data_IF_149536610428
#
_entry.id   IF_149536610428
#
_cell.length_a   1.000
_cell.length_b   1.000
_cell.length_c   1.000
_cell.angle_alpha   90.00
_cell.angle_beta   90.00
_cell.angle_gamma   90.00
#
_symmetry.space_group_name_H-M   'P 1'
#
loop_
_entity.id
_entity.type
_entity.pdbx_description
1 polymer ?
#
# COMPACT_ATOMS: atom_id res chain seq x y z
N UNK A 1 -1.72 29.99 -53.04
CA UNK A 1 -1.98 30.10 -51.37
C UNK A 1 -2.77 30.76 -50.89
N UNK A 2 -4.11 30.59 -51.02
CA UNK A 2 -4.92 31.57 -49.65
C UNK A 2 -3.87 32.33 -48.61
N UNK A 3 -4.34 33.55 -48.84
CA UNK A 3 -3.92 34.60 -47.69
C UNK A 3 -3.90 34.22 -46.00
N UNK A 4 -2.53 33.34 -45.11
CA UNK A 4 -2.63 32.55 -44.17
C UNK A 4 -2.62 33.86 -43.12
N UNK A 5 -1.83 34.53 -43.49
CA UNK A 5 -1.33 36.09 -43.01
C UNK A 5 -2.58 36.74 -42.75
N UNK A 6 -3.44 36.88 -43.59
CA UNK A 6 -4.96 37.63 -43.69
C UNK A 6 -5.39 37.12 -42.49
N UNK A 7 -6.22 35.57 -42.60
CA UNK A 7 -6.73 34.94 -41.65
C UNK A 7 -6.02 34.69 -40.27
N UNK A 8 -5.18 34.77 -40.22
CA UNK A 8 -4.81 34.90 -38.72
C UNK A 8 -4.55 36.00 -38.14
N UNK A 9 -4.29 37.00 -38.96
CA UNK A 9 -4.45 38.66 -38.45
C UNK A 9 -5.95 39.05 -37.83
N UNK A 10 -7.12 38.28 -38.11
CA UNK A 10 -8.61 38.79 -37.61
C UNK A 10 -9.01 37.87 -36.63
N UNK A 11 -7.87 36.87 -35.79
CA UNK A 11 -8.27 35.67 -35.05
C UNK A 11 -7.50 36.23 -33.49
N UNK A 12 -8.23 35.89 -32.35
CA UNK A 12 -7.48 36.22 -31.45
C UNK A 12 -6.69 35.05 -31.18
N UNK A 13 -5.76 35.29 -30.56
CA UNK A 13 -4.22 35.32 -30.13
C UNK A 13 -4.42 33.05 -30.20
N UNK A 14 -5.02 32.97 -29.30
CA UNK A 14 -5.60 31.44 -28.73
C UNK A 14 -6.13 30.95 -30.01
N UNK A 15 -7.25 31.14 -31.01
CA UNK A 15 -7.62 30.84 -32.04
C UNK A 15 -6.73 30.57 -33.35
N UNK A 16 -5.84 32.01 -33.38
CA UNK A 16 -4.70 31.90 -34.09
C UNK A 16 -3.63 30.71 -34.26
N UNK A 17 -3.39 30.35 -32.86
CA UNK A 17 -2.58 29.13 -32.36
C UNK A 17 -3.01 27.85 -32.90
N UNK A 18 -4.11 27.86 -32.25
CA UNK A 18 -5.32 26.61 -32.73
C UNK A 18 -5.38 26.11 -34.35
N UNK A 19 -5.56 27.44 -34.95
CA UNK A 19 -5.40 27.36 -36.39
C UNK A 19 -4.19 26.58 -37.27
N UNK A 20 -3.44 27.12 -36.65
CA UNK A 20 -1.62 27.19 -37.18
C UNK A 20 -1.97 25.30 -36.49
N UNK A 21 -1.72 25.16 -35.74
CA UNK A 21 -1.38 23.91 -35.31
C UNK A 21 -2.54 22.56 -36.03
N UNK A 22 -3.86 22.87 -36.57
CA UNK A 22 -4.60 22.49 -37.24
C UNK A 22 -4.33 22.39 -38.43
N UNK A 23 -3.32 23.39 -39.20
CA UNK A 23 -2.81 23.25 -40.73
C UNK A 23 -1.73 23.37 -41.01
N UNK A 24 -1.09 23.54 -39.98
CA UNK A 24 0.58 23.42 -40.34
C UNK A 24 1.23 21.93 -39.71
N UNK A 25 2.56 21.76 -40.11
CA UNK A 25 3.46 20.51 -39.95
C UNK A 25 4.15 20.72 -40.64
N UNK A 26 5.50 20.19 -39.91
CA UNK A 26 6.68 19.36 -40.39
C UNK A 26 7.33 18.76 -41.25
N UNK A 27 7.91 18.96 -42.53
CA UNK A 27 8.46 18.02 -43.69
C UNK A 27 9.63 17.12 -43.39
N UNK A 28 10.31 16.26 -43.41
CA UNK A 28 10.97 15.90 -43.28
C UNK A 28 11.57 14.49 -44.74
N UNK A 29 11.86 14.83 -45.78
CA UNK A 29 11.68 14.07 -46.64
C UNK A 29 10.51 14.60 -47.34
N UNK A 30 9.78 13.06 -47.62
CA UNK A 30 8.67 12.72 -48.26
C UNK A 30 7.78 12.21 -46.96
N UNK A 31 7.87 12.56 -45.63
CA UNK A 31 6.98 12.50 -44.88
C UNK A 31 6.59 13.52 -44.01
N UNK A 32 5.43 14.01 -44.28
CA UNK A 32 4.32 14.83 -43.09
C UNK A 32 4.05 14.74 -41.88
N UNK A 33 4.81 15.39 -40.64
CA UNK A 33 4.09 15.47 -39.70
C UNK A 33 3.28 16.31 -39.67
N UNK A 34 1.94 15.92 -38.90
CA UNK A 34 1.41 17.38 -39.06
C UNK A 34 0.89 17.93 -37.38
N UNK A 35 0.62 18.82 -37.09
CA UNK A 35 0.34 19.32 -35.70
C UNK A 35 -0.69 19.12 -35.21
N UNK A 36 -1.68 18.83 -36.64
CA UNK A 36 -3.01 18.73 -35.44
C UNK A 36 -3.23 17.61 -34.97
N UNK A 37 -2.59 16.45 -34.63
CA UNK A 37 -2.21 15.21 -33.41
C UNK A 37 -2.37 15.88 -32.32
N UNK A 38 -1.98 17.22 -31.90
CA UNK A 38 -1.43 17.35 -30.71
C UNK A 38 -2.93 18.70 -29.95
N UNK A 39 -3.64 18.78 -30.55
CA UNK A 39 -4.63 19.59 -30.35
C UNK A 39 -5.63 19.30 -29.37
N UNK A 40 -5.40 18.70 -28.45
CA UNK A 40 -5.54 17.83 -27.03
C UNK A 40 -5.02 19.09 -25.98
N UNK A 41 -3.64 19.70 -26.64
CA UNK A 41 -3.27 20.46 -25.24
C UNK A 41 -4.35 21.57 -25.32
N UNK A 42 -5.26 22.07 -26.79
CA UNK A 42 -6.03 23.45 -26.54
C UNK A 42 -7.62 23.22 -25.15
N UNK A 43 -7.78 21.70 -25.20
CA UNK A 43 -8.64 21.62 -24.24
C UNK A 43 -8.19 21.12 -22.99
N UNK A 44 -7.27 20.54 -22.57
CA UNK A 44 -6.42 20.72 -21.31
C UNK A 44 -6.46 22.46 -20.77
N UNK A 45 -6.07 23.52 -21.39
CA UNK A 45 -5.75 24.92 -21.73
C UNK A 45 -6.82 25.43 -21.17
N UNK A 46 -7.92 24.82 -22.09
CA UNK A 46 -9.64 25.98 -21.79
C UNK A 46 -9.96 25.46 -20.68
N UNK A 47 -9.95 23.97 -20.45
CA UNK A 47 -10.45 23.49 -18.97
C UNK A 47 -9.61 23.75 -17.99
N UNK A 48 -8.18 24.21 -17.71
CA UNK A 48 -7.71 24.87 -16.96
C UNK A 48 -8.29 26.34 -16.93
N UNK A 49 -8.19 26.90 -17.86
CA UNK A 49 -8.73 28.26 -17.47
C UNK A 49 -10.35 28.38 -17.60
N UNK A 50 -10.87 27.61 -17.78
CA UNK A 50 -12.30 27.65 -17.03
C UNK A 50 -12.71 27.29 -15.33
N UNK A 51 -11.53 26.97 -14.92
CA UNK A 51 -11.32 26.34 -13.30
C UNK A 51 -10.35 27.43 -12.77
N UNK A 52 -10.07 28.39 -13.62
CA UNK A 52 -9.59 29.35 -13.07
C UNK A 52 -10.18 30.61 -13.07
N UNK A 53 -10.74 30.86 -11.56
CA UNK A 53 -11.28 32.15 -10.83
C UNK A 53 -10.45 32.62 -9.76
N UNK A 54 -10.66 34.34 -9.40
CA UNK A 54 -10.02 34.99 -8.81
C UNK A 54 -9.74 34.33 -7.34
N UNK A 55 -10.81 33.67 -7.08
CA UNK A 55 -10.05 32.82 -5.48
C UNK A 55 -9.49 32.05 -5.53
N UNK A 56 -8.98 31.44 -6.60
CA UNK A 56 -7.81 30.33 -6.99
C UNK A 56 -6.04 30.89 -6.94
N UNK A 57 -6.37 32.16 -7.01
CA UNK A 57 -5.68 32.52 -6.89
C UNK A 57 -4.55 32.53 -5.84
N UNK A 58 -3.34 31.47 -5.10
CA UNK A 58 -2.66 32.07 -4.41
C UNK A 58 -1.42 33.24 -4.43
N UNK A 59 -0.82 33.88 -3.98
CA UNK A 59 0.28 35.08 -4.83
C UNK A 59 1.16 34.77 -5.51
N UNK A 60 1.21 33.16 -5.91
CA UNK A 60 2.23 32.24 -7.12
C UNK A 60 0.86 31.96 -8.21
N UNK A 61 0.76 32.96 -9.36
CA UNK A 61 0.58 32.60 -10.11
C UNK A 61 0.86 30.73 -11.10
N UNK A 62 1.26 30.21 -10.75
CA UNK A 62 2.07 28.97 -10.28
C UNK A 62 0.90 27.56 -9.50
N UNK A 63 0.30 27.97 -8.92
CA UNK A 63 -0.14 27.31 -8.44
C UNK A 63 -1.74 27.42 -8.52
N UNK A 64 -2.81 26.45 -8.78
CA UNK A 64 -4.42 26.48 -8.67
C UNK A 64 -4.80 25.30 -7.62
N UNK A 65 -5.41 25.89 -6.63
CA UNK A 65 -6.44 24.54 -5.63
C UNK A 65 -7.52 24.18 -6.63
N UNK A 66 -7.25 22.93 -6.65
CA UNK A 66 -8.56 22.25 -7.27
C UNK A 66 -9.58 20.98 -6.64
N UNK A 67 -10.57 20.69 -6.93
CA UNK A 67 -11.23 20.05 -5.70
C UNK A 67 -10.89 18.76 -6.59
N UNK A 68 -11.52 17.62 -5.95
CA UNK A 68 -11.30 16.67 -6.82
C UNK A 68 -11.35 15.66 -7.79
N UNK A 69 -12.74 16.39 -8.62
CA UNK A 69 -13.53 16.28 -9.87
C UNK A 69 -12.28 16.91 -10.79
N UNK A 70 -12.31 18.22 -10.53
CA UNK A 70 -11.17 18.91 -11.40
C UNK A 70 -9.72 18.25 -11.44
N UNK A 71 -9.62 17.79 -10.17
CA UNK A 71 -8.28 17.04 -10.50
C UNK A 71 -8.12 16.06 -11.03
N UNK A 72 -9.29 15.20 -11.45
CA UNK A 72 -9.22 14.25 -11.78
C UNK A 72 -9.31 14.51 -13.62
N UNK A 73 -10.32 15.71 -13.61
CA UNK A 73 -9.90 15.94 -15.15
C UNK A 73 -9.12 16.23 -15.64
N UNK A 74 -8.17 17.33 -14.79
CA UNK A 74 -6.80 17.64 -15.05
C UNK A 74 -5.93 16.56 -15.52
N UNK A 75 -6.22 15.65 -14.73
CA UNK A 75 -5.05 14.09 -14.88
C UNK A 75 -5.61 13.55 -16.04
N UNK A 76 -6.97 13.25 -16.50
CA UNK A 76 -7.51 13.00 -17.63
C UNK A 76 -6.82 13.67 -19.10
N UNK A 77 -6.67 15.37 -18.73
CA UNK A 77 -6.69 15.80 -20.32
C UNK A 77 -5.31 15.64 -20.32
N UNK A 78 -4.11 15.90 -18.91
CA UNK A 78 -3.31 15.86 -19.18
C UNK A 78 -2.48 14.46 -19.79
N UNK A 79 -2.81 13.31 -19.41
CA UNK A 79 -2.70 11.83 -20.15
C UNK A 79 -2.92 11.85 -21.45
N UNK A 80 -4.16 12.55 -22.41
CA UNK A 80 -4.57 12.35 -23.40
C UNK A 80 -3.34 13.63 -24.30
N UNK A 81 -3.05 14.64 -23.61
CA UNK A 81 -2.41 15.46 -24.27
C UNK A 81 -0.74 14.75 -23.86
N UNK A 82 -0.24 13.99 -23.13
CA UNK A 82 1.19 12.92 -23.25
C UNK A 82 0.91 11.84 -24.33
N UNK A 83 -0.21 11.32 -23.86
CA UNK A 83 -0.12 9.91 -25.13
C UNK A 83 -0.46 10.57 -26.91
N UNK A 84 -0.91 11.93 -26.97
CA UNK A 84 -0.84 12.24 -28.08
C UNK A 84 1.01 12.48 -28.94
N UNK A 85 1.77 11.86 -27.79
CA UNK A 85 3.21 12.60 -28.55
C UNK A 85 3.73 10.82 -28.36
N UNK A 86 2.91 9.49 -27.76
CA UNK A 86 3.53 8.46 -27.96
C UNK A 86 4.30 8.01 -29.22
N UNK A 87 5.56 8.08 -29.78
CA UNK A 87 6.15 7.10 -31.17
C UNK A 87 6.44 8.56 -31.87
N UNK A 88 6.53 9.85 -32.01
CA UNK A 88 6.73 10.67 -32.03
C UNK A 88 8.75 11.00 -32.25
N UNK A 89 8.63 11.47 -33.08
CA UNK A 89 9.81 12.42 -33.12
C UNK A 89 10.66 13.29 -31.72
N UNK A 90 9.25 13.43 -30.81
CA UNK A 90 9.81 14.68 -30.14
C UNK A 90 10.22 14.30 -28.93
N UNK A 91 12.09 14.19 -28.03
CA UNK A 91 12.54 14.04 -27.25
C UNK A 91 11.54 13.86 -26.21
N UNK A 92 11.54 12.61 -25.02
CA UNK A 92 11.22 12.88 -23.92
C UNK A 92 11.48 13.97 -22.80
N UNK A 93 10.78 14.66 -22.45
CA UNK A 93 11.36 15.27 -21.32
C UNK A 93 11.07 14.45 -19.47
N UNK A 94 11.65 14.28 -19.13
CA UNK A 94 11.36 13.26 -17.63
C UNK A 94 10.61 14.20 -16.41
N UNK A 95 10.65 15.74 -16.56
CA UNK A 95 10.35 16.19 -15.78
C UNK A 95 8.64 16.90 -16.25
N UNK A 96 8.04 16.08 -15.81
CA UNK A 96 6.47 16.43 -15.28
C UNK A 96 6.19 17.93 -15.47
N UNK A 97 4.96 18.49 -16.81
CA UNK A 97 5.04 19.90 -16.73
C UNK A 97 3.55 19.77 -15.30
N UNK A 98 3.45 19.39 -14.67
CA UNK A 98 2.49 19.55 -13.88
C UNK A 98 2.96 18.77 -12.52
N UNK A 99 2.83 19.37 -11.12
CA UNK A 99 2.92 18.57 -9.78
C UNK A 99 1.67 18.88 -9.37
N UNK A 100 0.98 17.86 -8.78
CA UNK A 100 -0.01 17.28 -8.38
C UNK A 100 0.42 17.09 -6.63
N UNK A 101 -0.21 17.58 -5.57
CA UNK A 101 0.13 17.35 -4.28
C UNK A 101 -0.98 17.82 -3.78
N UNK A 102 -1.48 16.74 -2.94
CA UNK A 102 -2.64 16.93 -2.05
C UNK A 102 -2.84 17.83 -0.53
N UNK A 103 -3.47 18.47 -0.59
CA UNK A 103 -3.90 19.27 1.01
C UNK A 103 -3.38 18.97 2.49
N UNK A 104 -3.13 17.18 2.30
CA UNK A 104 -3.25 16.27 3.46
C UNK A 104 -1.08 16.19 3.42
N UNK A 105 -1.28 15.76 4.85
CA UNK A 105 -0.20 15.29 4.68
C UNK A 105 -0.08 13.56 4.85
N UNK A 106 0.55 12.53 3.92
CA UNK A 106 0.26 11.61 3.95
C UNK A 106 0.82 10.64 4.79
N UNK A 107 0.64 9.37 5.41
CA UNK A 107 2.04 8.59 5.96
C UNK A 107 2.55 7.72 5.45
N UNK A 108 3.67 7.44 5.91
CA UNK A 108 4.64 6.20 4.81
C UNK A 108 3.82 5.46 4.40
N UNK A 109 2.68 4.99 4.85
CA UNK A 109 2.05 3.59 4.73
C UNK A 109 0.71 4.07 3.57
N UNK A 110 0.69 5.27 3.92
CA UNK A 110 -0.45 5.68 2.55
C UNK A 110 0.25 5.84 1.25
N UNK A 111 1.49 6.18 1.49
CA UNK A 111 2.58 6.70 0.52
C UNK A 111 2.82 5.68 -0.28
N UNK A 112 2.84 4.55 0.63
CA UNK A 112 3.08 3.30 -0.27
C UNK A 112 2.37 2.62 -0.90
N UNK A 113 1.06 2.35 -0.02
CA UNK A 113 -0.46 2.27 -1.12
C UNK A 113 -0.78 3.05 -2.31
N UNK A 114 -0.62 4.63 -2.10
CA UNK A 114 -0.92 5.29 -3.30
C UNK A 114 0.64 4.66 -4.54
N UNK A 115 1.74 5.02 -4.26
CA UNK A 115 3.11 4.31 -5.11
C UNK A 115 2.13 2.91 -5.62
N UNK A 116 1.83 2.04 -4.97
CA UNK A 116 1.61 0.82 -5.38
C UNK A 116 0.41 1.07 -6.67
N UNK A 117 -0.42 1.47 -6.23
CA UNK A 117 -1.63 1.44 -7.18
C UNK A 117 -1.57 2.56 -8.32
N UNK A 118 -0.62 3.33 -7.89
CA UNK A 118 -0.13 4.35 -9.16
C UNK A 118 1.03 4.02 -9.87
N UNK A 119 1.75 3.06 -9.58
CA UNK A 119 3.07 2.17 -10.64
C UNK A 119 2.03 0.66 -11.15
N UNK A 120 1.11 0.22 -10.97
CA UNK A 120 0.17 -0.51 -11.33
C UNK A 120 -0.36 0.05 -12.85
N UNK A 121 -0.94 1.34 -12.09
CA UNK A 121 -2.05 2.10 -13.25
C UNK A 121 -0.65 2.65 -14.07
N UNK A 122 -0.07 3.19 -14.18
CA UNK A 122 1.09 3.47 -15.09
C UNK A 122 1.77 2.33 -16.10
N UNK A 123 1.92 1.02 -15.15
CA UNK A 123 2.05 0.04 -16.58
C UNK A 123 0.61 -0.39 -17.49
N UNK A 124 -0.78 -0.30 -16.66
CA UNK A 124 -1.46 -0.70 -17.47
C UNK A 124 -1.91 0.03 -18.25
N UNK A 125 -1.73 1.76 -18.24
CA UNK A 125 -1.04 2.97 -18.97
C UNK A 125 -0.42 2.63 -20.30
N UNK A 126 0.68 2.52 -20.04
CA UNK A 126 1.85 1.70 -21.01
C UNK A 126 1.47 0.33 -21.65
N UNK A 127 1.32 -0.19 -21.40
CA UNK A 127 0.58 -1.75 -21.96
C UNK A 127 -0.70 -1.36 -22.99
N UNK A 128 -1.83 -0.55 -22.50
CA UNK A 128 -3.18 0.04 -23.68
C UNK A 128 -2.85 0.92 -24.45
N UNK A 129 -1.11 1.50 -24.31
CA UNK A 129 -0.90 2.62 -25.14
C UNK A 129 0.14 2.12 -25.96
N UNK A 130 0.71 0.73 -25.83
CA UNK A 130 1.90 0.34 -26.55
C UNK A 130 3.19 0.80 -26.24
N UNK A 131 3.59 1.72 -25.53
CA UNK A 131 4.56 1.89 -24.51
C UNK A 131 5.34 0.96 -23.91
N UNK A 132 6.71 0.67 -25.10
CA UNK A 132 7.54 -0.46 -24.03
C UNK A 132 8.61 0.02 -23.18
N UNK A 133 8.73 -0.42 -21.77
CA UNK A 133 9.68 0.21 -21.63
C UNK A 133 10.61 -0.60 -20.98
N UNK A 134 10.49 -1.79 -21.45
CA UNK A 134 11.59 -3.06 -21.17
C UNK A 134 12.61 -2.41 -21.91
N UNK A 135 13.42 -2.74 -20.82
CA UNK A 135 15.15 -2.10 -21.78
C UNK A 135 16.02 -3.39 -21.42
N UNK A 136 15.49 -4.53 -20.99
CA UNK A 136 15.98 -6.14 -21.31
C UNK A 136 15.31 -6.59 -22.86
N UNK A 137 14.10 -6.13 -23.18
CA UNK A 137 14.05 -7.06 -24.26
C UNK A 137 13.14 -6.03 -25.46
N UNK A 138 13.31 -6.64 -26.86
CA UNK A 138 12.41 -5.77 -27.97
C UNK A 138 11.24 -6.40 -27.97
N UNK A 139 10.13 -5.22 -28.15
CA UNK A 139 8.77 -5.79 -28.28
C UNK A 139 7.77 -6.64 -27.16
N UNK A 140 8.18 -5.95 -26.18
CA UNK A 140 7.84 -6.96 -25.05
C UNK A 140 6.71 -7.07 -24.95
N UNK A 141 5.75 -5.71 -25.40
CA UNK A 141 4.33 -5.61 -25.41
C UNK A 141 3.36 -6.88 -26.65
N UNK A 142 4.12 -7.27 -27.13
CA UNK A 142 3.10 -8.02 -28.73
C UNK A 142 3.06 -9.53 -28.15
N UNK A 143 3.86 -9.65 -27.03
CA UNK A 143 3.41 -10.52 -26.15
C UNK A 143 2.21 -10.85 -25.40
N UNK A 144 1.61 -9.72 -24.76
CA UNK A 144 0.35 -9.36 -23.93
C UNK A 144 -0.45 -9.27 -24.61
N UNK A 145 -0.92 -10.01 -24.73
CA UNK A 145 -2.47 -10.39 -25.43
C UNK A 145 -3.68 -10.08 -24.34
N UNK A 146 -4.79 -10.77 -24.21
CA UNK A 146 -5.96 -10.15 -22.95
C UNK A 146 -5.46 -11.08 -21.59
N UNK A 147 -4.43 -11.48 -21.52
CA UNK A 147 -4.43 -12.29 -19.91
C UNK A 147 -3.27 -11.54 -19.53
N UNK A 148 -2.27 -10.70 -18.26
CA UNK A 148 -1.93 -11.10 -17.49
C UNK A 148 -1.34 -11.52 -16.54
N UNK A 149 0.03 -12.13 -16.28
CA UNK A 149 0.59 -12.28 -14.41
C UNK A 149 0.86 -11.28 -13.81
N UNK A 150 0.47 -11.01 -13.11
CA UNK A 150 0.87 -9.90 -11.83
C UNK A 150 1.61 -10.68 -11.00
N UNK A 151 3.04 -10.57 -10.58
CA UNK A 151 3.57 -10.75 -9.33
C UNK A 151 4.16 -9.92 -8.93
N UNK A 152 3.30 -9.11 -7.24
CA UNK A 152 3.80 -8.82 -6.52
C UNK A 152 4.22 -9.13 -5.37
N UNK A 153 5.80 -8.27 -4.92
CA UNK A 153 6.40 -9.53 -4.38
C UNK A 153 6.36 -8.36 -2.94
N UNK A 154 5.92 -9.26 -1.60
CA UNK A 154 5.68 -7.97 -0.34
C UNK A 154 5.28 -7.49 -0.93
N UNK A 155 4.22 -6.64 -1.72
CA UNK A 155 3.93 -5.53 -1.74
C UNK A 155 2.97 -5.17 -0.91
N UNK A 156 2.21 -5.54 0.42
CA UNK A 156 2.05 -5.79 1.32
C UNK A 156 2.99 -4.60 3.11
N UNK A 157 3.98 -4.97 2.38
CA UNK A 157 5.37 -4.72 3.59
C UNK A 157 4.99 -3.63 4.15
N UNK A 158 4.74 -2.36 3.77
CA UNK A 158 4.71 -1.18 4.22
C UNK A 158 3.77 -0.94 4.74
N UNK A 159 2.35 -1.71 5.03
CA UNK A 159 1.10 -1.28 4.82
C UNK A 159 1.07 -0.93 6.47
N UNK A 160 -0.23 -0.15 6.97
CA UNK A 160 -0.75 -0.17 8.43
C UNK A 160 -1.22 -1.80 8.59
N UNK A 161 -1.14 -2.46 9.24
CA UNK A 161 -1.95 -3.52 9.62
C UNK A 161 -3.86 -3.65 9.76
N UNK A 162 -4.62 -2.38 9.55
CA UNK A 162 -5.68 -2.26 8.93
C UNK A 162 -5.55 -2.28 7.43
N UNK A 163 -4.63 -1.62 6.61
CA UNK A 163 -4.82 -1.98 5.36
C UNK A 163 -4.05 -3.57 4.63
N UNK A 164 -3.89 -3.97 5.66
CA UNK A 164 -3.10 -5.56 5.12
C UNK A 164 -4.51 -6.33 5.14
N UNK A 165 -4.82 -6.21 6.22
CA UNK A 165 -6.84 -6.87 6.32
C UNK A 165 -7.16 -6.33 4.76
N UNK A 166 -7.29 -5.32 4.45
CA UNK A 166 -8.24 -5.53 3.56
C UNK A 166 -7.98 -4.79 2.09
N UNK A 167 -6.40 -5.47 1.90
CA UNK A 167 -5.38 -5.36 0.97
C UNK A 167 -5.44 -6.22 -0.01
N UNK A 168 -6.32 -7.39 0.08
CA UNK A 168 -7.14 -8.32 -0.91
C UNK A 168 -7.86 -7.86 -1.90
N UNK A 169 -9.20 -7.30 -0.84
CA UNK A 169 -10.11 -6.45 -1.20
C UNK A 169 -9.98 -5.14 -2.41
N UNK A 170 -8.99 -4.23 -1.94
CA UNK A 170 -8.62 -3.29 -2.34
C UNK A 170 -8.02 -3.78 -4.08
N UNK A 171 -7.15 -5.07 -4.11
CA UNK A 171 -6.61 -5.56 -5.24
C UNK A 171 -8.17 -5.89 -6.48
N UNK A 172 -9.06 -6.69 -5.62
CA UNK A 172 -10.10 -6.96 -6.40
C UNK A 172 -10.90 -5.82 -6.74
N UNK A 173 -10.86 -4.87 -6.30
CA UNK A 173 -11.92 -3.57 -6.61
C UNK A 173 -11.41 -2.50 -7.72
N UNK A 174 -9.86 -3.07 -7.24
CA UNK A 174 -8.97 -1.63 -8.32
C UNK A 174 -8.81 -2.23 -9.68
N UNK A 175 -7.87 -3.00 -9.60
CA UNK A 175 -7.40 -3.91 -10.61
C UNK A 175 -8.35 -4.23 -11.88
N UNK A 176 -9.87 -4.49 -12.12
CA UNK A 176 -10.56 -4.36 -12.78
C UNK A 176 -10.81 -3.12 -13.76
N UNK A 177 -10.77 -2.28 -12.43
CA UNK A 177 -10.79 -0.29 -13.25
C UNK A 177 -9.32 0.17 -14.05
N UNK A 178 -8.22 -0.39 -13.23
CA UNK A 178 -6.65 -0.27 -13.73
C UNK A 178 -6.63 -0.98 -15.10
N UNK A 179 -6.57 -2.26 -15.19
CA UNK A 179 -6.25 -3.13 -16.15
C UNK A 179 -7.49 -3.40 -16.88
N UNK A 180 -8.66 -2.40 -17.56
CA UNK A 180 -9.77 -2.83 -18.25
C UNK A 180 -9.69 -3.65 -19.46
N UNK A 181 -10.25 -5.03 -19.53
CA UNK A 181 -10.43 -5.44 -20.57
C UNK A 181 -8.73 -6.63 -20.78
N UNK A 182 -7.95 -6.76 -19.63
CA UNK A 182 -7.72 -7.80 -19.82
C UNK A 182 -8.02 -9.42 -18.43
N UNK A 183 -7.83 -9.95 -18.57
CA UNK A 183 -7.84 -11.35 -17.43
C UNK A 183 -6.58 -11.21 -16.58
N UNK A 184 -6.74 -11.16 -15.35
CA UNK A 184 -5.55 -10.90 -14.47
C UNK A 184 -5.66 -12.26 -13.32
N UNK A 185 -4.30 -12.83 -13.88
CA UNK A 185 -4.01 -13.65 -12.66
C UNK A 185 -3.01 -13.04 -11.66
N UNK A 186 -2.98 -12.59 -10.24
CA UNK A 186 -1.90 -12.20 -9.24
C UNK A 186 -2.04 -13.56 -8.33
N UNK A 187 0.05 -13.07 -8.59
CA UNK A 187 0.38 -14.23 -7.80
C UNK A 187 1.08 -13.20 -6.78
N UNK A 188 0.66 -13.44 -4.97
CA UNK A 188 1.33 -11.99 -4.39
C UNK A 188 2.50 -13.33 -3.39
N UNK A 189 3.40 -12.61 -3.17
CA UNK A 189 4.43 -13.39 -1.66
C UNK A 189 4.57 -12.32 -0.71
N UNK A 190 4.20 -13.03 0.30
CA UNK A 190 4.28 -11.58 1.52
C UNK A 190 4.33 -12.88 3.04
N UNK A 191 5.02 -12.22 3.73
CA UNK A 191 5.41 -12.75 5.66
C UNK A 191 4.34 -12.24 6.23
N UNK A 192 3.10 -11.70 5.69
CA UNK A 192 2.54 -11.26 6.55
C UNK A 192 1.21 -12.07 6.92
N UNK A 193 0.53 -12.80 8.07
CA UNK A 193 -0.55 -13.45 8.39
C UNK A 193 -2.12 -12.63 8.13
N UNK A 194 -2.03 -11.61 8.14
CA UNK A 194 -3.19 -10.47 8.24
C UNK A 194 -3.99 -11.08 6.40
N UNK A 195 -2.84 -10.98 5.80
CA UNK A 195 -2.78 -10.82 4.14
C UNK A 195 -3.28 -12.69 3.97
N UNK A 196 -2.61 -13.28 5.02
CA UNK A 196 -2.72 -14.99 4.59
C UNK A 196 -4.05 -15.14 4.69
N UNK A 197 -4.94 -14.84 5.97
CA UNK A 197 -6.77 -14.54 6.32
C UNK A 197 -7.54 -14.71 5.37
N UNK A 198 -7.26 -13.95 4.03
CA UNK A 198 -8.08 -13.71 2.88
C UNK A 198 -7.74 -15.05 1.92
N UNK A 199 -6.93 -16.19 1.86
CA UNK A 199 -6.53 -16.82 1.18
C UNK A 199 -7.16 -18.10 1.30
N UNK A 200 -8.23 -19.11 0.55
CA UNK A 200 -8.29 -20.43 0.33
C UNK A 200 -7.27 -21.21 0.76
N UNK A 201 -7.21 -21.98 1.44
CA UNK A 201 -5.41 -22.87 1.67
C UNK A 201 -4.77 -23.66 0.29
N UNK A 202 -6.07 -23.90 -0.72
CA UNK A 202 -5.99 -24.47 -1.90
C UNK A 202 -5.30 -23.17 -2.88
N UNK A 203 -5.11 -21.78 -2.44
CA UNK A 203 -4.40 -20.91 -3.28
C UNK A 203 -3.21 -20.36 -2.32
N UNK A 204 -2.65 -21.24 -1.64
CA UNK A 204 -1.28 -20.40 -0.94
C UNK A 204 -0.50 -21.95 -0.87
N UNK A 205 0.84 -21.30 -1.45
CA UNK A 205 1.73 -22.27 -1.48
C UNK A 205 3.01 -21.35 -0.35
N UNK A 206 3.60 -22.66 0.95
CA UNK A 206 3.65 -22.45 2.00
C UNK A 206 5.49 -22.58 0.88
N UNK A 207 6.33 -21.92 1.66
CA UNK A 207 7.62 -22.00 1.24
C UNK A 207 8.93 -22.18 2.77
N UNK A 208 9.55 -23.76 2.53
CA UNK A 208 10.15 -23.87 3.74
C UNK A 208 11.94 -23.92 3.56
N UNK A 209 12.32 -22.92 4.59
CA UNK A 209 13.98 -22.99 4.33
C UNK A 209 14.62 -24.38 5.09
N UNK A 210 14.68 -25.48 4.22
CA UNK A 210 15.78 -26.58 4.62
C UNK A 210 17.54 -26.12 4.34
N UNK A 211 18.23 -25.56 5.58
CA UNK A 211 19.86 -25.43 5.00
C UNK A 211 19.56 -24.47 4.01
N UNK A 212 20.27 -24.70 3.19
CA UNK A 212 20.62 -23.97 2.51
C UNK A 212 19.62 -23.86 1.01
N UNK A 213 18.53 -24.76 0.84
CA UNK A 213 16.94 -24.95 0.17
C UNK A 213 16.18 -24.46 0.39
N UNK A 214 15.08 -24.20 -0.50
CA UNK A 214 13.67 -23.54 0.14
C UNK A 214 12.99 -24.75 -0.79
N UNK A 215 12.49 -25.60 0.36
CA UNK A 215 11.21 -26.52 -0.50
C UNK A 215 9.96 -26.05 -0.47
N UNK A 216 8.81 -26.81 -0.80
CA UNK A 216 7.37 -26.52 -0.51
C UNK A 216 7.39 -27.16 0.92
N UNK A 217 6.72 -26.09 1.84
CA UNK A 217 6.43 -26.66 2.63
C UNK A 217 5.19 -27.39 3.44
N UNK A 218 4.92 -28.16 3.91
CA UNK A 218 3.55 -29.27 4.24
C UNK A 218 2.17 -27.79 4.87
N UNK A 219 0.94 -27.49 3.77
CA UNK A 219 -0.03 -26.86 4.12
C UNK A 219 -0.76 -27.71 4.88
N UNK A 220 -0.96 -29.25 5.39
CA UNK A 220 -1.62 -30.20 6.12
C UNK A 220 -0.98 -28.96 7.56
N UNK A 221 -2.92 -29.46 8.60
CA UNK A 221 -2.34 -28.73 9.71
C UNK A 221 -2.72 -27.23 9.46
N UNK A 222 -2.21 -26.95 8.57
CA UNK A 222 -2.20 -24.97 8.55
C UNK A 222 -3.96 -24.52 8.52
N UNK A 223 -3.60 -23.31 9.23
CA UNK A 223 -4.89 -22.92 8.82
C UNK A 223 -4.81 -21.23 7.95
N UNK A 224 -5.84 -21.06 7.44
CA UNK A 224 -5.24 -19.94 5.95
C UNK A 224 -6.71 -18.82 6.20
N UNK A 225 -7.88 -19.27 5.58
CA UNK A 225 -8.71 -18.43 5.09
C UNK A 225 -9.99 -18.45 6.62
N UNK A 226 -10.41 -17.04 6.83
CA UNK A 226 -11.39 -16.87 8.16
C UNK A 226 -10.09 -17.33 9.61
N UNK A 227 -9.07 -17.69 9.83
CA UNK A 227 -8.44 -18.20 10.68
C UNK A 227 -7.98 -17.28 11.58
N UNK A 228 -8.03 -17.49 12.95
CA UNK A 228 -7.86 -16.49 14.21
C UNK A 228 -5.82 -15.74 13.28
N UNK A 229 -6.06 -14.86 14.05
CA UNK A 229 -4.70 -14.02 13.54
C UNK A 229 -2.98 -15.03 14.75
N UNK A 230 -3.65 -15.25 15.52
CA UNK A 230 -3.00 -16.02 16.60
C UNK A 230 -2.49 -17.12 16.20
N UNK A 231 -3.07 -17.90 15.75
CA UNK A 231 -3.26 -18.99 15.36
C UNK A 231 -2.79 -19.18 13.66
N UNK A 232 -2.78 -18.43 13.12
CA UNK A 232 -2.08 -18.24 11.51
C UNK A 232 -0.54 -17.60 11.91
N UNK A 233 -0.45 -16.93 13.00
CA UNK A 233 1.55 -16.65 13.34
C UNK A 233 2.05 -18.00 13.82
N UNK A 234 1.10 -18.61 14.60
CA UNK A 234 1.56 -20.00 14.92
C UNK A 234 2.01 -20.81 13.76
N UNK A 235 0.79 -21.40 13.79
CA UNK A 235 1.09 -22.22 12.37
C UNK A 235 1.43 -22.30 11.27
N UNK A 236 1.69 -21.16 10.68
CA UNK A 236 2.09 -20.75 9.04
C UNK A 236 2.73 -19.97 9.28
N UNK A 237 3.49 -19.38 10.20
CA UNK A 237 4.99 -18.67 10.03
C UNK A 237 5.72 -18.98 10.92
N UNK A 238 5.82 -20.13 11.31
CA UNK A 238 6.84 -21.06 12.25
C UNK A 238 7.36 -20.76 13.58
N UNK A 239 6.12 -19.81 14.06
CA UNK A 239 7.09 -19.13 15.57
C UNK A 239 7.45 -20.88 16.40
N UNK A 240 8.27 -21.10 16.60
CA UNK A 240 8.74 -22.36 17.39
C UNK A 240 9.06 -21.62 18.48
N UNK A 241 8.79 -20.98 19.48
CA UNK A 241 9.50 -20.36 20.68
C UNK A 241 8.01 -19.63 21.29
N UNK A 242 6.96 -19.87 20.82
CA UNK A 242 5.38 -19.04 21.52
C UNK A 242 5.62 -17.66 20.69
N UNK A 243 3.98 -17.64 21.62
CA UNK A 243 3.72 -16.15 20.85
C UNK A 243 4.58 -14.87 22.05
N UNK A 244 5.13 -14.83 22.66
CA UNK A 244 5.83 -14.10 23.68
C UNK A 244 6.73 -13.25 23.22
N UNK A 245 7.06 -12.53 23.41
CA UNK A 245 8.35 -12.15 22.86
C UNK A 245 9.69 -12.14 23.20
N UNK A 246 11.05 -12.42 22.68
CA UNK A 246 11.86 -13.04 23.51
C UNK A 246 12.55 -12.05 24.80
N UNK A 247 12.09 -11.07 24.67
CA UNK A 247 12.79 -10.42 25.45
C UNK A 247 11.64 -10.38 27.16
N UNK A 248 10.63 -10.24 26.65
CA UNK A 248 9.71 -10.64 28.00
C UNK A 248 9.62 -11.90 28.49
N UNK A 249 10.03 -13.21 27.52
CA UNK A 249 10.41 -14.19 28.24
C UNK A 249 11.76 -14.76 28.96
N UNK A 250 12.58 -14.02 28.54
CA UNK A 250 13.54 -13.74 29.67
C UNK A 250 13.43 -12.80 30.68
N UNK A 251 12.92 -12.20 30.90
CA UNK A 251 12.34 -11.66 32.38
C UNK A 251 11.32 -12.51 32.78
N UNK A 252 10.62 -13.08 32.28
CA UNK A 252 9.90 -14.30 33.06
C UNK A 252 10.79 -15.37 33.56
N UNK A 253 11.53 -15.44 33.03
CA UNK A 253 12.61 -16.60 33.24
C UNK A 253 13.42 -15.92 34.23
N UNK A 254 13.79 -14.55 34.63
CA UNK A 254 14.81 -14.33 35.52
C UNK A 254 13.73 -14.32 36.49
N UNK A 255 12.54 -13.76 36.64
CA UNK A 255 11.44 -13.96 37.61
C UNK A 255 11.53 -15.40 38.73
N UNK A 256 11.47 -16.51 37.61
CA UNK A 256 11.25 -17.49 38.47
C UNK A 256 12.80 -17.98 38.87
N UNK A 257 13.69 -17.67 38.08
CA UNK A 257 15.07 -18.05 38.36
C UNK A 257 15.01 -17.21 40.35
N UNK A 258 14.66 -16.15 40.29
CA UNK A 258 14.70 -15.16 41.25
C UNK A 258 13.71 -15.67 42.43
N UNK A 259 12.61 -16.44 42.01
CA UNK A 259 11.81 -16.73 43.35
C UNK A 259 12.38 -18.20 43.64
N UNK A 260 12.83 -19.01 42.85
CA UNK A 260 13.38 -20.88 43.24
C UNK A 260 14.49 -20.86 43.81
N UNK A 261 15.48 -19.20 43.32
CA UNK A 261 16.84 -19.58 44.32
C UNK A 261 16.63 -18.89 45.66
N UNK A 262 15.39 -18.17 46.46
CA UNK A 262 14.73 -17.99 46.95
C UNK A 262 15.64 -16.28 47.16
N UNK A 263 14.38 -15.62 48.06
CA UNK A 263 14.86 -14.08 47.96
C UNK A 263 15.18 -13.82 49.12
N UNK A 264 16.66 -12.67 48.34
CA UNK A 264 17.49 -12.03 50.06
C UNK A 264 17.38 -11.47 50.94
N UNK A 265 16.23 -10.28 49.87
CA UNK A 265 15.77 -9.16 50.34
C UNK A 265 14.36 -8.73 49.80
N UNK A 266 13.53 -8.40 51.11
CA UNK A 266 12.11 -7.72 50.61
C UNK A 266 12.25 -6.67 49.25
N UNK A 267 12.99 -5.51 49.40
CA UNK A 267 13.10 -4.69 47.99
C UNK A 267 13.14 -5.86 46.38
N UNK A 268 13.64 -6.95 46.58
CA UNK A 268 13.28 -7.88 45.43
C UNK A 268 11.77 -8.58 45.85
N UNK A 269 11.07 -8.42 46.50
CA UNK A 269 9.74 -9.24 46.36
C UNK A 269 9.00 -7.85 45.72
N UNK A 270 8.84 -6.86 46.14
CA UNK A 270 7.93 -5.64 45.95
C UNK A 270 8.47 -5.19 44.06
N UNK A 271 9.86 -5.66 43.66
CA UNK A 271 10.11 -5.70 42.52
C UNK A 271 9.69 -6.58 41.63
N UNK A 272 9.48 -7.60 42.07
CA UNK A 272 8.74 -9.15 41.33
C UNK A 272 7.45 -8.90 40.71
N UNK A 273 6.87 -8.77 42.12
CA UNK A 273 5.21 -8.26 42.18
C UNK A 273 4.61 -7.13 41.41
N UNK A 274 5.66 -5.46 41.15
CA UNK A 274 5.33 -4.98 40.13
C UNK A 274 5.42 -5.54 38.52
N UNK A 275 6.87 -6.38 38.34
CA UNK A 275 6.75 -6.86 36.92
C UNK A 275 5.57 -7.63 37.06
N UNK A 276 4.72 -8.60 37.69
CA UNK A 276 3.77 -9.80 37.63
C UNK A 276 2.59 -8.47 37.43
N UNK A 277 2.57 -7.47 37.95
CA UNK A 277 1.41 -6.50 37.69
C UNK A 277 1.30 -6.22 36.54
N UNK A 278 2.84 -6.22 35.62
CA UNK A 278 2.72 -5.37 34.29
C UNK A 278 2.25 -6.71 33.41
N UNK A 279 2.19 -7.73 33.42
CA UNK A 279 2.85 -8.89 32.76
C UNK A 279 0.50 -8.96 32.38
N UNK A 280 0.08 -8.62 31.25
CA UNK A 280 -1.35 -8.46 30.42
C UNK A 280 -1.77 -9.73 30.49
N UNK A 281 -1.21 -10.92 29.92
CA UNK A 281 -1.81 -12.44 29.86
C UNK A 281 -2.18 -12.72 31.15
N UNK A 282 -3.24 -13.20 31.34
CA UNK A 282 -3.94 -13.52 32.88
C UNK A 282 -3.51 -14.75 33.38
N UNK A 283 -3.26 -15.71 32.44
CA UNK A 283 -2.69 -17.22 32.71
C UNK A 283 -1.53 -16.83 33.40
N UNK A 284 -0.36 -16.13 32.87
CA UNK A 284 0.77 -16.25 33.22
C UNK A 284 1.00 -15.21 34.13
N UNK A 285 0.22 -14.24 34.28
CA UNK A 285 0.74 -13.21 36.11
C UNK A 285 -0.01 -14.26 36.98
N UNK A 286 -1.06 -14.86 36.99
CA UNK A 286 -1.80 -15.54 38.07
C UNK A 286 -0.72 -16.78 38.39
N UNK A 287 0.09 -17.52 37.61
CA UNK A 287 0.51 -18.41 37.73
C UNK A 287 2.27 -18.28 38.40
N UNK A 288 2.76 -17.27 37.91
CA UNK A 288 4.21 -16.32 38.62
C UNK A 288 3.30 -15.98 40.31
N UNK A 289 2.47 -15.49 40.45
CA UNK A 289 1.60 -15.00 41.60
C UNK A 289 1.60 -16.04 42.27
N UNK A 290 1.27 -16.93 41.85
CA UNK A 290 1.08 -18.44 42.80
C UNK A 290 2.50 -18.94 43.34
N UNK A 291 3.31 -18.83 42.26
CA UNK A 291 4.93 -19.10 42.64
C UNK A 291 5.14 -18.60 43.50
N UNK A 292 5.35 -16.81 43.34
CA UNK A 292 5.34 -16.61 44.94
C UNK A 292 5.34 -16.43 45.69
N UNK A 293 3.72 -16.58 45.85
CA UNK A 293 2.94 -16.90 47.22
C UNK A 293 3.33 -17.85 47.83
N UNK A 294 3.44 -19.22 47.08
CA UNK A 294 4.17 -20.14 47.41
C UNK A 294 5.50 -20.45 48.27
N UNK A 295 6.76 -19.63 47.19
CA UNK A 295 8.16 -19.10 47.96
C UNK A 295 7.63 -18.29 49.40
N UNK A 296 7.34 -17.32 49.43
CA UNK A 296 6.74 -16.70 50.40
C UNK A 296 6.05 -17.15 51.68
N UNK A 297 5.37 -17.95 51.46
CA UNK A 297 4.58 -18.88 52.24
C UNK A 297 3.37 -17.25 53.23
N UNK A 298 3.42 -16.65 52.22
CA UNK A 298 1.89 -15.42 51.98
C UNK A 298 1.09 -15.42 50.81
N UNK A 299 -0.20 -15.45 51.05
CA UNK A 299 -1.12 -15.66 49.59
C UNK A 299 -1.57 -14.05 49.48
N UNK A 300 -1.09 -13.21 49.94
CA UNK A 300 -2.14 -11.73 50.05
C UNK A 300 -2.00 -10.88 48.33
N UNK A 301 -0.99 -11.50 47.84
CA UNK A 301 -0.66 -10.83 46.66
C UNK A 301 -1.42 -11.36 45.89
N UNK A 302 -1.41 -12.63 45.51
CA UNK A 302 -2.19 -13.54 44.93
C UNK A 302 -3.80 -13.50 44.95
N UNK A 303 -4.06 -13.17 46.31
CA UNK A 303 -5.22 -12.84 46.33
C UNK A 303 -6.27 -11.67 46.09
N UNK A 304 -5.32 -10.74 45.98
CA UNK A 304 -4.94 -9.34 45.48
C UNK A 304 -5.75 -9.05 44.02
N UNK A 305 -4.53 -10.41 43.06
CA UNK A 305 -5.12 -9.96 41.66
C UNK A 305 -6.32 -10.69 41.83
N UNK A 306 -6.78 -12.45 42.00
CA UNK A 306 -7.77 -12.52 41.51
C UNK A 306 -9.24 -11.82 42.14
N UNK A 307 -8.96 -10.96 43.12
CA UNK A 307 -10.01 -10.01 43.75
C UNK A 307 -10.48 -9.01 42.48
N UNK A 308 -9.18 -8.53 41.80
CA UNK A 308 -8.89 -7.60 40.47
C UNK A 308 -10.14 -8.11 39.45
N UNK A 309 -9.27 -9.54 39.24
CA UNK A 309 -9.97 -9.83 37.80
C UNK A 309 -11.32 -10.49 37.89
N UNK A 310 -11.86 -10.83 39.59
CA UNK A 310 -13.35 -10.98 39.87
C UNK A 310 -14.32 -9.87 39.26
N UNK A 311 -13.56 -8.44 40.14
CA UNK A 311 -14.27 -7.38 39.92
C UNK A 311 -14.85 -7.62 38.34
N UNK A 312 -13.51 -7.33 37.55
CA UNK A 312 -13.07 -6.72 36.19
C UNK A 312 -14.50 -7.59 35.77
N UNK A 313 -14.29 -9.38 36.01
CA UNK A 313 -15.18 -10.22 35.17
C UNK A 313 -17.12 -9.91 35.72
N UNK A 314 -17.41 -9.39 36.97
CA UNK A 314 -18.02 -8.87 37.37
C UNK A 314 -18.99 -7.57 36.80
N UNK A 315 -18.04 -6.95 36.80
CA UNK A 315 -18.48 -5.88 35.67
C UNK A 315 -18.69 -5.86 33.97
N UNK A 316 -17.80 -6.92 33.66
CA UNK A 316 -18.51 -7.36 31.76
C UNK A 316 -19.84 -8.25 32.13
N UNK A 317 -19.72 -9.09 32.96
CA UNK A 317 -21.33 -9.52 33.51
C UNK A 317 -22.76 -8.34 33.67
N UNK A 318 -22.12 -7.70 34.36
CA UNK A 318 -23.30 -6.46 34.20
C UNK A 318 -23.56 -5.57 33.07
N UNK A 319 -22.31 -5.98 32.04
CA UNK A 319 -22.50 -5.32 30.81
C UNK A 319 -23.49 -5.69 29.32
N UNK A 320 -23.76 -6.90 29.67
CA UNK A 320 -24.43 -8.33 28.89
C UNK A 320 -25.75 -8.25 29.16
#
# INVERSE_FOLDING_TARGET
>A
PDDFEQQIDQMEVRYGLQWFFENAGIFSGDEKYSFSSHLMMFEMIDYLISIHNADSLTDNWRKIKVDNKQALAILSLYNNFNNSFINEWLGYVAAPMFKLSPDIVISSGEQAFLNLFSTLFNHAENIRNGVDRDYHSSDSLSKIKSDIFLLLDEADNAFHPQWKKEYVRYLREILPIVFKGYNIQIIITSHDPLTLSDFPKNNVVFLEKTGETTIIGNANGKKTFCANIAELLKDSFFMSDGQIGSFAAQIIDQVIDQIDVGFAEMENVDQIQRIIQTIDEPIIRFKLAEMLSEALGNGDFERQLIDQEIERLTERKGKI
#
